data_IF_588110333799
#
_entry.id   IF_588110333799
#
_cell.length_a   1.000
_cell.length_b   1.000
_cell.length_c   1.000
_cell.angle_alpha   90.00
_cell.angle_beta   90.00
_cell.angle_gamma   90.00
#
_symmetry.space_group_name_H-M   'P 1'
#
loop_
_entity.id
_entity.type
_entity.pdbx_description
1 polymer ?
#
# COMPACT_ATOMS: atom_id res chain seq x y z
N UNK A 1 -7.16 15.06 -9.91
CA UNK A 1 -8.33 13.73 -10.10
C UNK A 1 -7.50 12.99 -9.02
N UNK A 2 -6.36 13.44 -8.25
CA UNK A 2 -5.23 12.53 -7.49
C UNK A 2 -5.58 12.49 -6.03
N UNK A 3 -5.26 13.47 -5.25
CA UNK A 3 -4.56 13.14 -3.76
C UNK A 3 -5.70 13.12 -3.11
N UNK A 4 -7.06 14.13 -3.10
CA UNK A 4 -8.32 13.61 -2.53
C UNK A 4 -8.92 12.01 -2.20
N UNK A 5 -8.93 11.22 -3.50
CA UNK A 5 -8.92 10.08 -4.05
C UNK A 5 -8.10 8.61 -3.07
N UNK A 6 -6.92 9.58 -3.37
CA UNK A 6 -5.52 8.75 -2.12
C UNK A 6 -5.91 9.04 -0.83
N UNK A 7 -5.73 10.86 -0.46
CA UNK A 7 -6.46 10.93 0.84
C UNK A 7 -7.81 10.07 1.54
N UNK A 8 -8.89 10.02 0.84
CA UNK A 8 -9.93 8.97 1.63
C UNK A 8 -9.56 7.51 1.28
N UNK A 9 -9.01 6.76 0.59
CA UNK A 9 -8.25 5.22 0.35
C UNK A 9 -7.10 5.46 1.30
N UNK A 10 -6.37 6.23 1.52
CA UNK A 10 -5.56 6.17 3.14
C UNK A 10 -5.90 6.62 4.76
N UNK A 11 -7.18 7.17 4.53
CA UNK A 11 -7.78 7.85 5.82
C UNK A 11 -8.00 6.70 6.57
N UNK A 12 -8.36 5.99 7.76
CA UNK A 12 -8.46 5.11 8.46
C UNK A 12 -8.36 3.86 8.11
N UNK A 13 -6.97 3.44 7.28
CA UNK A 13 -6.64 2.32 7.09
C UNK A 13 -6.21 1.15 7.99
N UNK A 14 -5.36 0.23 7.65
CA UNK A 14 -4.92 -0.86 8.89
C UNK A 14 -3.74 -0.15 9.44
N UNK A 15 -2.57 0.56 8.70
CA UNK A 15 -1.60 0.83 9.45
C UNK A 15 -1.64 2.57 9.99
N UNK A 16 -2.77 3.30 9.75
CA UNK A 16 -3.51 4.79 10.79
C UNK A 16 -3.41 3.54 12.38
N UNK A 17 -4.63 2.65 12.14
CA UNK A 17 -4.87 2.18 13.41
C UNK A 17 -3.59 1.19 13.78
N UNK A 18 -3.09 0.68 13.28
CA UNK A 18 -1.51 -0.37 14.06
C UNK A 18 -0.51 1.28 14.48
N UNK A 19 -0.61 2.13 13.75
CA UNK A 19 0.40 3.09 13.89
C UNK A 19 -0.09 4.03 15.67
N UNK A 20 -1.11 4.42 15.83
CA UNK A 20 -2.13 4.48 16.47
C UNK A 20 -2.09 3.63 17.71
N UNK A 21 -2.50 2.49 17.89
CA UNK A 21 -2.04 1.37 18.82
C UNK A 21 -0.30 1.28 19.19
N UNK A 22 0.54 1.57 18.54
CA UNK A 22 1.92 1.31 18.35
C UNK A 22 2.16 2.30 19.22
N UNK A 23 2.12 3.95 19.20
CA UNK A 23 2.23 4.78 19.75
C UNK A 23 1.51 5.19 21.10
N UNK A 24 0.48 4.37 21.71
CA UNK A 24 -0.14 4.20 22.62
C UNK A 24 0.80 3.42 23.22
N UNK A 25 1.85 2.10 23.29
CA UNK A 25 2.92 1.93 23.65
C UNK A 25 3.86 1.70 24.12
N UNK A 26 4.37 2.76 22.78
CA UNK A 26 5.77 3.12 22.73
C UNK A 26 6.33 4.28 22.72
N UNK A 27 7.19 5.28 22.34
CA UNK A 27 7.21 6.66 21.82
C UNK A 27 6.67 7.03 21.00
N UNK A 28 5.71 7.94 21.11
CA UNK A 28 5.21 8.65 20.17
C UNK A 28 6.15 9.21 18.96
N UNK A 29 7.08 10.00 19.39
CA UNK A 29 8.33 10.43 18.32
C UNK A 29 9.41 9.21 17.84
N UNK A 30 9.45 8.40 18.33
CA UNK A 30 9.61 6.75 17.74
C UNK A 30 9.29 6.57 16.65
N UNK A 31 7.41 6.30 17.12
CA UNK A 31 7.09 5.80 15.86
C UNK A 31 6.31 6.53 15.33
N UNK A 32 6.41 8.18 14.97
CA UNK A 32 6.42 8.87 13.87
C UNK A 32 7.61 8.82 13.35
N UNK A 33 8.84 9.03 13.48
CA UNK A 33 10.16 9.03 12.55
C UNK A 33 10.17 7.53 11.85
N UNK A 34 9.87 6.81 12.97
CA UNK A 34 9.55 5.15 11.83
C UNK A 34 8.86 4.75 11.01
N UNK A 35 7.52 5.55 11.03
CA UNK A 35 6.42 5.74 10.03
C UNK A 35 6.83 6.68 9.14
N UNK A 36 7.38 7.49 8.78
CA UNK A 36 7.87 8.31 7.86
C UNK A 36 8.40 7.52 7.08
N UNK A 37 9.81 7.03 8.18
CA UNK A 37 11.03 6.90 7.08
C UNK A 37 10.61 5.03 6.61
N UNK A 38 9.59 4.73 7.37
CA UNK A 38 9.28 2.95 6.76
C UNK A 38 8.47 3.56 5.12
N UNK A 39 7.33 4.80 5.52
CA UNK A 39 6.32 4.91 3.88
C UNK A 39 7.52 5.59 3.06
N UNK A 40 8.33 6.28 3.45
CA UNK A 40 9.56 6.82 2.51
C UNK A 40 10.17 5.64 1.72
N UNK A 41 10.46 4.59 2.39
CA UNK A 41 11.15 3.19 1.65
C UNK A 41 10.22 2.67 0.60
N UNK A 42 9.15 2.46 1.36
CA UNK A 42 7.77 1.46 0.69
C UNK A 42 7.66 2.08 -0.41
N UNK A 43 7.37 3.94 -0.31
CA UNK A 43 7.09 4.80 -1.91
C UNK A 43 8.36 4.93 -2.57
N UNK A 44 9.89 4.94 -2.01
CA UNK A 44 10.62 5.05 -3.30
C UNK A 44 10.86 3.10 -4.17
N UNK A 45 10.51 2.29 -3.21
CA UNK A 45 10.69 0.63 -3.43
C UNK A 45 9.78 0.85 -4.64
N UNK A 46 8.63 1.14 -4.38
CA UNK A 46 7.55 1.08 -5.62
C UNK A 46 7.59 1.84 -6.90
N UNK A 47 7.88 2.95 -6.14
CA UNK A 47 8.31 4.11 -7.35
C UNK A 47 9.41 3.36 -8.85
N UNK A 48 10.42 2.93 -7.94
CA UNK A 48 11.63 2.28 -8.57
C UNK A 48 11.47 1.11 -8.90
N UNK A 49 10.87 0.36 -8.40
CA UNK A 49 10.37 -1.06 -9.20
C UNK A 49 9.25 -1.25 -10.23
N UNK A 50 7.91 -0.59 -10.14
CA UNK A 50 7.08 0.32 -11.24
C UNK A 50 7.60 0.69 -12.28
N UNK A 51 8.95 1.51 -12.36
CA UNK A 51 10.07 2.11 -13.48
C UNK A 51 10.12 1.31 -14.05
N UNK A 52 11.32 0.23 -13.30
CA UNK A 52 11.79 -1.14 -14.10
C UNK A 52 11.23 -1.61 -14.83
N UNK A 53 9.68 -1.87 -14.21
CA UNK A 53 8.81 -2.72 -14.77
C UNK A 53 8.29 -2.57 -16.31
N UNK A 54 7.98 -1.07 -15.95
CA UNK A 54 7.47 -0.72 -17.18
C UNK A 54 8.37 -0.60 -18.46
N UNK A 55 9.55 -0.48 -18.16
CA UNK A 55 10.49 -0.62 -18.73
C UNK A 55 10.84 -1.97 -20.03
N UNK A 56 10.79 -2.96 -19.17
CA UNK A 56 10.65 -4.28 -19.31
C UNK A 56 9.85 -5.23 -19.75
N UNK A 57 8.43 -4.38 -19.48
CA UNK A 57 6.89 -5.43 -18.97
C UNK A 57 5.91 -5.10 -19.93
N UNK A 58 5.43 -5.19 -20.73
CA UNK A 58 4.50 -4.90 -21.72
C UNK A 58 3.00 -4.94 -20.81
N UNK A 59 2.32 -3.21 -21.37
CA UNK A 59 1.48 -2.83 -21.16
C UNK A 59 -0.07 -4.02 -20.40
N UNK A 60 0.39 -4.37 -21.17
CA UNK A 60 -0.77 -5.32 -21.43
C UNK A 60 -1.00 -6.96 -20.11
N UNK A 61 0.45 -7.05 -20.23
CA UNK A 61 0.47 -8.07 -18.99
C UNK A 61 0.45 -7.53 -18.08
N UNK A 62 0.88 -6.45 -17.25
CA UNK A 62 0.97 -5.60 -16.32
C UNK A 62 -0.80 -5.60 -15.73
N UNK A 63 -1.85 -4.97 -16.96
CA UNK A 63 -3.13 -5.02 -17.14
C UNK A 63 -3.82 -6.30 -16.72
N UNK A 64 -3.19 -7.32 -17.07
CA UNK A 64 -3.61 -8.71 -16.89
C UNK A 64 -3.59 -9.19 -15.97
N UNK A 65 -2.15 -8.86 -15.37
CA UNK A 65 -1.83 -9.95 -13.89
C UNK A 65 -2.30 -8.82 -12.60
N UNK A 66 -2.40 -7.36 -12.79
CA UNK A 66 -3.38 -6.35 -12.37
C UNK A 66 -4.50 -7.04 -11.59
N UNK A 67 -5.32 -7.40 -13.44
CA UNK A 67 -6.88 -8.10 -12.99
C UNK A 67 -6.95 -8.78 -12.65
N UNK A 68 -5.90 -10.16 -12.79
CA UNK A 68 -6.31 -11.41 -12.37
C UNK A 68 -6.03 -11.26 -10.68
N UNK A 69 -5.02 -10.48 -10.41
CA UNK A 69 -5.04 -10.50 -8.40
C UNK A 69 -5.84 -10.10 -8.17
N UNK A 70 -6.58 -8.37 -8.81
CA UNK A 70 -7.43 -8.11 -8.01
C UNK A 70 -9.09 -8.98 -8.05
N UNK A 71 -9.09 -9.65 -8.89
CA UNK A 71 -10.46 -10.73 -9.10
C UNK A 71 -9.96 -11.55 -7.90
N UNK A 72 -8.79 -12.36 -7.61
CA UNK A 72 -8.35 -13.05 -6.91
C UNK A 72 -8.24 -12.91 -5.30
N UNK A 73 -7.98 -11.94 -5.20
CA UNK A 73 -8.10 -11.26 -3.42
C UNK A 73 -9.41 -10.85 -3.25
N UNK A 74 -10.24 -10.43 -4.64
CA UNK A 74 -12.24 -9.87 -4.33
C UNK A 74 -12.97 -11.38 -3.97
N UNK A 75 -12.33 -12.52 -4.73
CA UNK A 75 -12.88 -13.98 -4.40
C UNK A 75 -12.54 -14.64 -3.06
N UNK A 76 -11.33 -13.82 -2.45
CA UNK A 76 -10.86 -14.80 -1.29
C UNK A 76 -11.58 -13.75 0.09
N UNK A 77 -11.75 -12.60 -0.24
CA UNK A 77 -12.28 -11.82 0.22
C UNK A 77 -13.80 -12.24 0.83
N UNK A 78 -14.77 -12.60 -0.68
CA UNK A 78 -15.83 -12.79 -0.63
C UNK A 78 -15.94 -14.10 -0.39
N UNK A 79 -14.85 -14.88 -0.14
CA UNK A 79 -15.28 -16.39 0.40
C UNK A 79 -15.14 -16.68 1.87
N UNK A 80 -14.69 -15.25 2.50
CA UNK A 80 -14.01 -15.44 3.63
C UNK A 80 -13.48 -16.45 4.01
N UNK A 81 -12.25 -16.46 3.07
CA UNK A 81 -10.76 -17.38 3.14
C UNK A 81 -10.08 -16.55 4.36
N UNK A 82 -10.03 -15.21 4.11
CA UNK A 82 -9.46 -14.33 5.08
C UNK A 82 -9.86 -13.00 4.85
#
# INVERSE_FOLDING_TARGET
MGWVLIFLAEWGDRSMLATITLASTKSALGVFIGGCLGHLVAGTLAVVSGHYLEEHVSDRVVKLVGGVLFIGFGLTTLLNIY
#
